data_IF_503028668368
#
_entry.id   IF_503028668368
#
_cell.length_a   1.000
_cell.length_b   1.000
_cell.length_c   1.000
_cell.angle_alpha   90.00
_cell.angle_beta   90.00
_cell.angle_gamma   90.00
#
_symmetry.space_group_name_H-M   'P 1'
#
loop_
_entity.id
_entity.type
_entity.pdbx_description
1 polymer ?
#
# COMPACT_ATOMS: atom_id res chain seq x y z
N UNK A 1 7.53 5.56 21.70
CA UNK A 1 7.12 5.40 20.67
C UNK A 1 7.87 4.37 19.80
N UNK A 2 7.11 3.17 19.33
CA UNK A 2 6.94 2.11 18.98
C UNK A 2 7.33 2.21 17.51
N UNK A 3 7.31 0.57 16.74
CA UNK A 3 7.63 0.80 15.21
C UNK A 3 6.20 0.93 14.52
N UNK A 4 4.62 1.05 14.72
CA UNK A 4 3.75 1.48 14.50
C UNK A 4 3.43 2.35 14.26
N UNK A 5 4.52 3.75 15.46
CA UNK A 5 4.50 4.78 15.44
C UNK A 5 4.92 5.42 14.50
N UNK A 6 5.99 5.11 14.54
CA UNK A 6 6.96 5.37 13.30
C UNK A 6 6.64 4.87 12.00
N UNK A 7 5.61 3.78 11.42
CA UNK A 7 5.83 3.76 10.15
C UNK A 7 4.06 4.51 9.98
N UNK A 8 3.43 4.77 10.90
CA UNK A 8 2.16 5.65 10.80
C UNK A 8 0.89 4.57 11.39
N UNK A 9 0.89 3.16 11.38
CA UNK A 9 0.52 2.09 10.84
C UNK A 9 -0.77 2.02 12.41
N UNK A 10 -2.12 1.35 11.92
CA UNK A 10 -3.04 1.45 13.40
C UNK A 10 -2.78 -0.31 13.76
N UNK A 11 -2.62 -0.93 13.09
CA UNK A 11 -2.43 -2.56 12.67
C UNK A 11 -1.04 -3.01 12.55
N UNK A 12 -0.31 -4.23 13.18
CA UNK A 12 0.90 -4.92 13.00
C UNK A 12 0.63 -6.25 11.79
N UNK A 13 -0.25 -5.31 10.54
CA UNK A 13 -0.50 -6.08 9.40
C UNK A 13 0.28 -5.40 8.48
N UNK A 14 1.06 -6.24 7.49
CA UNK A 14 1.69 -5.99 6.38
C UNK A 14 0.76 -6.77 5.22
N UNK A 15 0.83 -6.21 4.29
CA UNK A 15 -0.03 -7.63 2.99
C UNK A 15 1.15 -7.47 1.96
N UNK A 16 1.50 -9.06 2.41
CA UNK A 16 2.72 -9.79 1.43
C UNK A 16 2.95 -8.95 -0.34
N UNK A 17 3.86 -8.53 -1.14
CA UNK A 17 3.80 -8.50 -2.23
C UNK A 17 3.72 -9.53 -3.01
N UNK A 18 2.84 -9.48 -4.15
CA UNK A 18 2.34 -10.19 -5.05
C UNK A 18 2.50 -9.56 -6.68
N UNK A 19 3.06 -10.82 -7.60
CA UNK A 19 3.30 -10.65 -9.10
C UNK A 19 1.72 -10.82 -9.76
N UNK A 20 1.45 -10.50 -11.08
CA UNK A 20 0.42 -11.23 -11.77
C UNK A 20 -0.76 -10.37 -11.29
N UNK A 21 -0.58 -9.42 -11.27
CA UNK A 21 -1.35 -7.90 -10.88
C UNK A 21 -2.19 -8.29 -9.20
N UNK A 22 -1.85 -9.24 -8.87
CA UNK A 22 -2.51 -9.54 -7.87
C UNK A 22 -2.30 -8.78 -6.56
N UNK A 23 -1.18 -7.98 -6.21
CA UNK A 23 -1.09 -6.93 -5.26
C UNK A 23 -1.12 -5.67 -5.89
N UNK A 24 -2.20 -4.87 -6.75
CA UNK A 24 -2.31 -3.96 -7.53
C UNK A 24 -2.88 -2.80 -6.27
N UNK A 25 -3.09 -1.69 -7.19
CA UNK A 25 -3.22 -0.32 -6.16
C UNK A 25 -4.71 -0.75 -5.02
N UNK A 26 -5.64 -1.30 -5.81
CA UNK A 26 -6.61 -1.13 -4.98
C UNK A 26 -6.39 -2.03 -3.92
N UNK A 27 -5.85 -3.17 -3.29
CA UNK A 27 -5.54 -3.98 -2.58
C UNK A 27 -4.54 -3.12 -1.71
N UNK A 28 -3.73 -2.60 -2.02
CA UNK A 28 -2.68 -1.74 -1.30
C UNK A 28 -3.08 -0.17 -0.62
N UNK A 29 -4.11 0.24 -1.06
CA UNK A 29 -4.68 1.41 -0.26
C UNK A 29 -5.91 0.75 0.08
N UNK A 30 -6.69 -0.37 -0.24
CA UNK A 30 -7.38 -0.96 0.64
C UNK A 30 -6.89 -1.07 2.30
N UNK A 31 -5.43 -1.74 2.18
CA UNK A 31 -5.03 -2.34 3.54
C UNK A 31 -4.54 -0.75 4.22
N UNK A 32 -3.83 0.00 3.50
CA UNK A 32 -3.41 1.45 3.94
C UNK A 32 -5.00 1.71 4.80
N UNK A 33 -5.46 2.34 4.33
CA UNK A 33 -7.05 2.67 4.42
C UNK A 33 -7.12 2.35 5.72
N UNK A 34 -7.32 0.64 5.90
CA UNK A 34 -7.78 0.16 7.03
C UNK A 34 -6.48 0.02 8.29
N UNK A 35 -5.51 1.01 7.98
CA UNK A 35 -4.05 1.39 9.04
C UNK A 35 -3.25 -0.15 9.11
N UNK A 36 -3.05 -0.87 7.83
CA UNK A 36 -1.82 -1.49 7.86
C UNK A 36 -0.86 -0.81 6.54
N UNK A 37 -0.20 -2.16 6.23
CA UNK A 37 1.06 -1.30 5.26
C UNK A 37 0.83 -2.11 4.13
N UNK A 38 -0.24 -1.40 3.20
CA UNK A 38 -0.08 -1.74 1.62
C UNK A 38 1.31 -1.91 0.80
N UNK A 39 1.15 -2.89 -0.23
CA UNK A 39 2.24 -3.09 -1.04
C UNK A 39 1.99 -3.24 -2.43
N UNK A 40 2.75 -2.64 -3.31
CA UNK A 40 2.95 -2.57 -4.72
C UNK A 40 3.39 -3.77 -5.28
N UNK A 41 2.79 -4.84 -5.97
CA UNK A 41 3.36 -5.74 -6.44
C UNK A 41 4.89 -5.31 -7.70
N UNK A 42 5.14 -6.00 -7.96
CA UNK A 42 6.44 -5.96 -8.89
C UNK A 42 5.63 -5.08 -10.66
N UNK A 43 5.83 -4.03 -10.93
CA UNK A 43 5.13 -3.54 -11.75
C UNK A 43 6.54 -2.82 -12.91
N UNK A 44 6.38 -2.68 -13.97
CA UNK A 44 6.87 -1.76 -14.87
C UNK A 44 6.89 -0.52 -14.64
N UNK A 45 8.12 0.04 -14.58
CA UNK A 45 8.18 1.47 -14.22
C UNK A 45 7.20 2.72 -14.34
N UNK A 46 6.15 2.54 -15.41
CA UNK A 46 5.47 3.96 -15.55
C UNK A 46 4.00 2.85 -15.02
N UNK A 47 3.78 1.68 -15.28
CA UNK A 47 2.84 1.06 -14.24
C UNK A 47 2.39 1.14 -13.18
N UNK A 48 4.11 1.46 -11.99
CA UNK A 48 4.53 1.48 -10.83
C UNK A 48 4.07 3.00 -10.15
N UNK A 49 4.61 4.02 -11.47
CA UNK A 49 4.00 5.41 -10.88
C UNK A 49 2.73 5.47 -10.98
N UNK A 50 1.97 4.77 -12.11
CA UNK A 50 0.66 5.31 -11.66
C UNK A 50 0.02 4.42 -10.67
N UNK A 51 0.32 3.45 -10.07
CA UNK A 51 -0.77 2.63 -9.24
C UNK A 51 0.08 3.43 -7.72
N UNK A 52 1.34 3.88 -7.81
CA UNK A 52 1.42 4.76 -7.04
C UNK A 52 0.39 6.12 -6.47
N UNK A 53 -0.06 6.96 -7.31
CA UNK A 53 -0.81 7.39 -7.88
C UNK A 53 -1.82 7.30 -7.17
N UNK A 54 -2.72 6.34 -7.97
CA UNK A 54 -4.10 5.81 -7.73
C UNK A 54 -3.78 5.20 -5.49
N UNK A 55 -2.77 4.91 -4.90
CA UNK A 55 -3.12 4.41 -3.88
C UNK A 55 -3.07 5.82 -3.34
N UNK A 56 -2.45 6.73 -3.18
CA UNK A 56 -2.44 7.89 -2.62
C UNK A 56 -3.85 8.92 -3.15
N UNK A 57 -4.33 8.73 -3.75
CA UNK A 57 -5.83 9.27 -4.34
C UNK A 57 -6.93 8.51 -3.25
N UNK A 58 -6.71 7.23 -3.19
CA UNK A 58 -7.13 6.54 -2.72
C UNK A 58 -7.51 6.17 -0.92
N UNK A 59 -6.20 6.75 -0.54
CA UNK A 59 -5.41 6.40 0.83
C UNK A 59 -5.28 8.40 1.18
N UNK A 60 -6.02 8.84 1.41
CA UNK A 60 -5.14 10.87 1.54
C UNK A 60 -4.92 10.97 2.70
N UNK A 61 -5.42 10.45 3.32
CA UNK A 61 -5.05 10.57 5.29
C UNK A 61 -4.08 9.54 5.79
N UNK A 62 -3.29 9.09 4.74
CA UNK A 62 -2.02 8.30 5.48
C UNK A 62 -0.83 8.46 4.34
#
# INVERSE_FOLDING_TARGET
MDLLDRLRLDVPVAQAGMRGGLAGPELAAAVTAAGGLGTLGLLPPEELRAAIRQVREAAPDR
#
